data_IF_069588036609
#
_entry.id   IF_069588036609
#
_cell.length_a   1.000
_cell.length_b   1.000
_cell.length_c   1.000
_cell.angle_alpha   90.00
_cell.angle_beta   90.00
_cell.angle_gamma   90.00
#
_symmetry.space_group_name_H-M   'P 1'
#
loop_
_entity.id
_entity.type
_entity.pdbx_description
1 polymer ?
#
# COMPACT_ATOMS: atom_id res chain seq x y z
N UNK A 1 -5.17 19.01 23.03
CA UNK A 1 -6.27 18.64 21.50
C UNK A 1 -7.88 19.06 22.05
N UNK A 2 -8.37 19.98 21.83
CA UNK A 2 -9.59 20.86 22.46
C UNK A 2 -11.14 19.82 21.38
N UNK A 3 -11.84 19.56 22.09
CA UNK A 3 -13.26 19.35 21.72
C UNK A 3 -14.82 20.11 21.46
N UNK A 4 -14.77 20.32 20.47
CA UNK A 4 -15.88 21.31 20.57
C UNK A 4 -16.99 21.01 19.72
N UNK A 5 -18.23 21.20 19.95
CA UNK A 5 -19.41 20.63 19.27
C UNK A 5 -20.48 21.85 19.17
N UNK A 6 -20.92 21.75 17.90
CA UNK A 6 -21.65 23.14 16.98
C UNK A 6 -23.11 22.60 16.97
N UNK A 7 -23.86 22.91 17.35
CA UNK A 7 -25.36 22.64 16.83
C UNK A 7 -25.58 23.24 15.15
N UNK A 8 -25.82 22.56 14.69
CA UNK A 8 -26.03 23.14 13.09
C UNK A 8 -27.83 24.41 12.75
N UNK A 9 -28.18 23.65 13.74
CA UNK A 9 -29.70 24.05 13.59
C UNK A 9 -29.84 25.66 14.27
N UNK A 10 -28.93 25.77 15.38
CA UNK A 10 -28.71 27.14 15.60
C UNK A 10 -27.53 27.69 15.21
N UNK A 11 -26.66 26.81 13.72
CA UNK A 11 -25.74 27.58 13.12
C UNK A 11 -25.86 27.43 11.98
N UNK A 12 -26.85 27.99 11.48
CA UNK A 12 -27.37 27.22 10.05
C UNK A 12 -26.33 27.97 8.70
N UNK A 13 -25.71 29.09 9.00
CA UNK A 13 -24.70 29.63 8.21
C UNK A 13 -23.73 28.95 8.07
N UNK A 14 -22.86 28.60 9.19
CA UNK A 14 -22.00 28.10 9.64
C UNK A 14 -22.00 26.59 8.88
N UNK A 15 -23.07 26.01 9.33
CA UNK A 15 -23.31 24.42 8.68
C UNK A 15 -23.25 24.01 7.27
N UNK A 16 -24.01 25.57 6.84
CA UNK A 16 -24.24 25.78 5.46
C UNK A 16 -22.84 25.92 4.26
N UNK A 17 -21.92 26.81 4.95
CA UNK A 17 -20.61 27.10 4.70
C UNK A 17 -19.41 26.07 4.82
N UNK A 18 -19.59 25.02 5.69
CA UNK A 18 -19.16 24.09 5.71
C UNK A 18 -19.43 22.52 5.21
N UNK A 19 -20.36 23.11 4.14
CA UNK A 19 -21.29 22.13 3.25
C UNK A 19 -22.22 20.92 4.07
N UNK A 20 -22.17 21.16 5.26
CA UNK A 20 -23.11 20.73 6.17
C UNK A 20 -24.30 20.62 5.90
N UNK A 21 -25.10 21.17 5.30
CA UNK A 21 -26.59 21.47 4.66
C UNK A 21 -27.94 20.65 5.25
N UNK A 22 -27.09 19.36 4.91
CA UNK A 22 -28.20 17.80 5.13
C UNK A 22 -28.27 18.17 6.61
N UNK A 23 -27.16 18.95 7.76
CA UNK A 23 -27.75 18.52 9.18
C UNK A 23 -29.00 19.30 9.74
N UNK A 24 -29.57 20.26 8.82
CA UNK A 24 -30.19 21.62 8.89
C UNK A 24 -31.53 21.62 8.33
N UNK A 25 -32.00 19.54 7.82
CA UNK A 25 -32.59 19.62 7.19
C UNK A 25 -33.39 18.16 7.34
N UNK A 26 -32.91 17.09 8.13
CA UNK A 26 -32.75 15.81 7.88
C UNK A 26 -33.88 15.41 9.23
N UNK A 27 -34.77 14.49 8.88
CA UNK A 27 -35.08 13.57 9.94
C UNK A 27 -34.34 12.43 11.02
N UNK A 28 -34.02 12.63 12.27
CA UNK A 28 -33.34 12.39 13.02
C UNK A 28 -32.82 11.05 12.96
N UNK A 29 -32.93 9.91 12.17
CA UNK A 29 -33.17 8.61 12.25
C UNK A 29 -31.77 8.35 11.27
N UNK A 30 -31.73 9.39 10.62
CA UNK A 30 -30.01 9.21 9.39
C UNK A 30 -29.42 9.62 9.86
N UNK A 31 -29.32 10.61 10.57
CA UNK A 31 -28.28 11.99 10.87
C UNK A 31 -26.66 11.13 11.34
N UNK A 32 -25.50 11.19 10.51
CA UNK A 32 -24.30 11.24 10.87
C UNK A 32 -23.75 12.52 11.27
N UNK A 33 -22.95 12.35 12.30
CA UNK A 33 -22.22 13.72 12.55
C UNK A 33 -21.09 14.21 11.35
N UNK A 34 -20.80 15.28 11.21
CA UNK A 34 -19.58 15.75 10.26
C UNK A 34 -17.99 16.07 11.66
N UNK A 35 -17.52 15.86 11.41
CA UNK A 35 -15.88 15.76 11.96
C UNK A 35 -15.45 16.76 11.45
N UNK A 36 -14.45 17.71 11.99
CA UNK A 36 -13.61 18.60 11.21
C UNK A 36 -12.45 18.61 12.05
N UNK A 37 -11.27 18.39 11.87
CA UNK A 37 -10.13 18.84 12.22
C UNK A 37 -9.38 20.16 11.71
N UNK A 38 -9.53 21.24 12.74
CA UNK A 38 -8.41 22.46 12.55
C UNK A 38 -7.11 21.86 13.11
N UNK A 39 -6.20 22.15 12.09
CA UNK A 39 -4.72 21.90 12.14
C UNK A 39 -4.13 23.53 12.93
N UNK A 40 -2.95 23.54 13.60
CA UNK A 40 -2.40 24.22 14.04
C UNK A 40 -2.03 25.45 13.08
N UNK A 41 -2.16 26.66 13.35
CA UNK A 41 -1.94 27.87 12.37
C UNK A 41 -0.76 28.07 11.45
N UNK A 42 0.03 27.28 11.18
CA UNK A 42 1.28 26.62 10.18
C UNK A 42 0.67 26.82 8.67
N UNK A 43 -0.21 25.72 8.90
CA UNK A 43 -1.10 25.23 7.19
C UNK A 43 -1.89 25.73 7.04
N UNK A 44 -3.03 26.57 7.43
CA UNK A 44 -4.39 26.84 7.39
C UNK A 44 -5.55 25.71 7.42
N UNK A 45 -5.23 24.64 7.22
CA UNK A 45 -5.65 23.01 6.56
C UNK A 45 -6.69 22.79 8.07
N UNK A 46 -7.94 22.49 7.33
CA UNK A 46 -9.13 22.05 7.74
C UNK A 46 -9.30 20.90 7.57
N UNK A 47 -9.77 19.47 7.90
CA UNK A 47 -9.67 18.26 7.36
C UNK A 47 -11.26 17.57 8.09
N UNK A 48 -11.80 17.11 6.70
CA UNK A 48 -12.83 16.70 6.80
C UNK A 48 -12.93 14.98 7.41
N UNK A 49 -13.56 14.73 8.24
CA UNK A 49 -13.62 13.19 8.00
C UNK A 49 -15.00 12.81 7.37
N UNK A 50 -14.58 11.65 6.51
CA UNK A 50 -15.56 10.98 5.84
C UNK A 50 -16.43 10.51 6.54
N UNK A 51 -18.02 10.96 6.29
CA UNK A 51 -18.85 10.11 7.19
C UNK A 51 -18.87 8.33 6.67
N UNK A 52 -18.51 8.17 5.22
CA UNK A 52 -18.33 7.04 5.15
C UNK A 52 -17.97 5.63 6.08
N UNK A 53 -16.78 6.21 6.63
CA UNK A 53 -15.78 5.81 7.56
C UNK A 53 -16.16 5.24 9.03
N UNK A 54 -16.84 6.18 9.47
CA UNK A 54 -17.82 5.98 10.86
C UNK A 54 -19.12 5.09 10.26
N UNK A 55 -20.04 5.40 9.26
CA UNK A 55 -21.22 5.08 9.56
C UNK A 55 -21.44 3.80 10.11
N UNK A 56 -20.83 2.13 9.54
CA UNK A 56 -21.06 0.80 10.23
C UNK A 56 -20.49 0.46 11.17
N UNK A 57 -20.12 1.65 12.30
CA UNK A 57 -18.92 1.18 13.00
C UNK A 57 -19.78 1.03 14.44
N UNK A 58 -19.29 0.10 14.97
CA UNK A 58 -19.72 0.23 17.00
C UNK A 58 -19.18 1.41 17.46
N UNK A 59 -19.65 2.00 18.25
CA UNK A 59 -19.39 3.75 19.39
C UNK A 59 -18.35 3.10 19.35
N UNK A 60 -17.73 2.34 20.82
CA UNK A 60 -16.63 2.08 21.08
C UNK A 60 -15.53 2.26 19.85
N UNK A 61 -15.95 1.76 18.81
CA UNK A 61 -15.23 1.32 17.54
C UNK A 61 -15.18 3.01 17.07
N UNK A 62 -15.70 3.94 16.90
CA UNK A 62 -15.85 4.90 16.61
C UNK A 62 -15.01 6.05 17.45
N UNK A 63 -15.05 6.00 18.85
CA UNK A 63 -14.44 7.03 19.43
C UNK A 63 -12.74 6.64 19.27
N UNK A 64 -12.10 5.09 19.04
CA UNK A 64 -11.23 4.73 19.24
C UNK A 64 -10.82 5.23 17.54
N UNK A 65 -11.72 5.02 16.70
CA UNK A 65 -11.02 5.22 14.97
C UNK A 65 -11.23 7.18 15.16
N UNK A 66 -11.38 8.14 15.75
CA UNK A 66 -11.62 8.99 15.34
C UNK A 66 -10.71 9.67 16.33
N UNK A 67 -10.11 8.97 17.16
CA UNK A 67 -8.98 9.71 18.13
C UNK A 67 -7.61 8.95 17.44
N UNK A 68 -7.42 7.97 17.19
CA UNK A 68 -6.12 7.54 15.87
C UNK A 68 -6.15 8.31 14.30
N UNK A 69 -7.27 8.81 14.05
CA UNK A 69 -7.43 9.35 12.93
C UNK A 69 -7.26 11.02 13.03
N UNK A 70 -7.40 11.66 14.30
CA UNK A 70 -7.08 12.66 15.61
C UNK A 70 -5.23 12.97 15.18
N UNK A 71 -4.66 12.39 15.82
CA UNK A 71 -3.39 11.75 16.11
C UNK A 71 -2.82 11.62 15.05
N UNK A 72 -3.23 10.81 14.00
CA UNK A 72 -2.59 10.53 12.72
C UNK A 72 -2.22 11.56 11.85
N UNK A 73 -3.66 12.62 11.60
CA UNK A 73 -3.62 13.83 10.92
C UNK A 73 -2.70 14.88 11.41
N UNK A 74 -2.71 14.71 12.37
CA UNK A 74 -2.13 15.49 13.64
C UNK A 74 -0.59 16.05 12.95
N UNK A 75 0.15 14.31 13.03
CA UNK A 75 1.09 14.05 12.97
C UNK A 75 1.88 14.36 11.23
N UNK A 76 0.75 13.98 10.11
CA UNK A 76 0.96 14.02 8.88
C UNK A 76 0.54 16.07 8.86
N UNK A 77 0.44 16.47 9.48
CA UNK A 77 0.09 17.93 9.29
C UNK A 77 1.49 18.84 9.51
N UNK A 78 2.16 17.98 10.49
CA UNK A 78 4.11 18.91 11.08
C UNK A 78 4.22 18.57 9.80
N UNK A 79 4.37 17.56 8.88
CA UNK A 79 5.26 17.63 7.81
C UNK A 79 6.80 17.52 7.93
N UNK A 80 7.47 17.37 9.35
CA UNK A 80 8.38 17.44 9.65
C UNK A 80 9.59 16.49 8.67
N UNK A 81 10.66 17.22 8.32
CA UNK A 81 11.72 16.79 7.86
C UNK A 81 12.63 15.88 9.05
N UNK A 82 12.72 14.56 8.85
CA UNK A 82 13.13 13.63 9.55
C UNK A 82 14.05 12.85 8.78
N UNK A 83 14.53 11.84 9.50
CA UNK A 83 15.90 11.29 9.14
C UNK A 83 15.13 9.76 8.76
N UNK A 84 15.90 8.98 7.51
CA UNK A 84 15.10 8.03 7.55
C UNK A 84 14.99 6.96 8.43
N UNK A 85 16.29 6.45 9.26
CA UNK A 85 16.16 5.96 10.37
C UNK A 85 14.76 5.91 11.26
N UNK A 86 15.07 7.31 11.86
CA UNK A 86 14.05 7.81 12.71
C UNK A 86 12.45 7.42 12.18
N UNK A 87 11.94 7.71 11.22
CA UNK A 87 10.82 7.24 10.22
C UNK A 87 10.73 5.78 9.94
N UNK A 88 11.71 4.92 9.90
CA UNK A 88 11.95 3.34 9.56
C UNK A 88 11.39 2.82 11.36
N UNK A 89 11.88 3.94 12.13
CA UNK A 89 11.63 3.47 13.57
C UNK A 89 10.52 3.53 13.94
N UNK A 90 9.58 4.50 13.88
CA UNK A 90 8.34 4.97 14.24
C UNK A 90 7.30 3.86 13.28
N UNK A 91 7.63 3.84 12.15
CA UNK A 91 6.34 2.70 11.17
C UNK A 91 7.38 1.08 12.07
N UNK A 92 8.02 0.86 12.28
CA UNK A 92 8.42 -0.54 12.57
C UNK A 92 8.99 -0.91 11.10
N UNK A 93 9.31 -0.28 10.03
CA UNK A 93 10.31 -0.35 9.20
C UNK A 93 11.50 -1.64 9.44
N UNK A 94 11.94 -2.56 8.88
CA UNK A 94 13.22 -3.00 8.79
C UNK A 94 14.33 -3.16 7.62
N UNK A 95 15.36 -3.20 7.62
CA UNK A 95 16.23 -4.28 6.83
C UNK A 95 16.20 -5.52 6.85
N UNK A 96 15.65 -6.22 7.61
CA UNK A 96 15.83 -7.95 8.18
C UNK A 96 14.49 -8.15 8.57
N UNK A 97 14.42 -9.26 8.07
CA UNK A 97 13.55 -10.13 8.55
C UNK A 97 13.43 -10.70 9.80
N UNK A 98 13.25 -12.11 10.76
CA UNK A 98 13.24 -12.67 11.20
C UNK A 98 12.98 -13.90 10.80
N UNK A 99 13.93 -15.05 11.14
CA UNK A 99 13.88 -16.28 10.63
C UNK A 99 12.83 -17.40 11.22
N UNK A 100 12.30 -18.24 11.07
CA UNK A 100 11.15 -18.89 11.57
C UNK A 100 11.15 -19.52 12.66
N UNK A 101 12.92 -19.75 13.28
CA UNK A 101 12.95 -19.82 14.38
C UNK A 101 13.08 -18.83 15.85
N UNK A 102 12.87 -17.59 15.39
CA UNK A 102 13.10 -16.54 15.87
C UNK A 102 11.92 -15.75 16.45
N UNK A 103 11.52 -16.28 17.99
CA UNK A 103 10.34 -16.07 18.05
C UNK A 103 10.06 -15.18 18.88
N UNK A 104 9.69 -14.17 18.80
CA UNK A 104 9.79 -12.73 19.54
C UNK A 104 8.43 -12.08 19.35
N UNK A 105 8.48 -10.49 19.76
CA UNK A 105 7.27 -9.56 19.64
C UNK A 105 6.87 -9.79 18.58
N UNK A 106 5.49 -9.83 17.67
CA UNK A 106 4.61 -9.61 16.93
C UNK A 106 4.62 -8.29 16.13
N UNK A 107 5.10 -7.88 14.93
CA UNK A 107 5.07 -6.45 14.60
C UNK A 107 3.57 -5.57 14.53
N UNK A 108 3.80 -4.66 14.90
CA UNK A 108 2.51 -4.03 14.23
C UNK A 108 2.73 -3.59 12.53
N UNK A 109 1.70 -4.14 11.93
CA UNK A 109 2.39 -4.02 10.28
C UNK A 109 0.84 -3.09 9.90
N UNK A 110 0.23 -2.83 10.98
CA UNK A 110 -0.81 -1.51 10.30
C UNK A 110 -0.49 -0.16 9.97
N UNK A 111 0.74 0.77 10.19
CA UNK A 111 1.51 1.46 9.50
C UNK A 111 2.29 1.56 8.43
N UNK A 112 1.79 2.41 7.50
CA UNK A 112 2.41 2.92 5.95
C UNK A 112 2.97 3.83 6.16
N UNK A 113 4.17 4.62 5.58
CA UNK A 113 4.52 5.77 5.74
C UNK A 113 5.23 6.17 4.14
N UNK A 114 4.04 7.47 3.75
CA UNK A 114 4.50 7.43 2.71
C UNK A 114 5.56 8.84 2.11
N UNK A 115 6.39 8.97 2.26
CA UNK A 115 8.14 9.93 2.30
C UNK A 115 8.52 10.29 1.37
N UNK A 116 8.54 11.57 1.09
CA UNK A 116 9.10 12.98 -0.11
C UNK A 116 10.41 12.98 0.21
N UNK A 117 11.85 12.16 -0.47
CA UNK A 117 13.44 12.47 -0.43
C UNK A 117 13.40 13.82 -0.87
N UNK A 118 14.03 14.73 -0.61
CA UNK A 118 14.09 15.77 -1.10
C UNK A 118 15.64 15.53 -1.37
N UNK A 119 16.50 16.19 -2.47
CA UNK A 119 18.11 16.40 -2.25
C UNK A 119 17.97 17.56 -1.69
N UNK A 120 18.74 17.98 -0.46
CA UNK A 120 18.99 19.39 0.03
C UNK A 120 19.96 20.49 -0.60
N UNK A 121 20.22 19.89 -2.06
CA UNK A 121 20.58 20.81 -3.06
C UNK A 121 20.33 21.41 -4.04
N UNK A 122 19.06 20.54 -4.15
CA UNK A 122 18.70 21.07 -5.41
C UNK A 122 17.00 20.71 -5.19
N UNK A 123 16.40 21.28 -3.81
CA UNK A 123 14.57 21.47 -3.45
C UNK A 123 14.48 22.58 -3.58
N UNK A 124 13.23 23.02 -4.07
CA UNK A 124 12.37 24.52 -4.37
C UNK A 124 11.12 24.25 -3.54
N UNK A 125 10.48 25.32 -3.44
CA UNK A 125 9.17 25.34 -2.34
C UNK A 125 8.11 24.59 -3.13
N UNK A 126 8.33 24.60 -4.21
CA UNK A 126 7.22 23.64 -5.18
C UNK A 126 7.04 22.55 -4.52
N UNK A 127 7.93 21.92 -4.40
CA UNK A 127 8.18 20.01 -3.86
C UNK A 127 7.57 20.24 -2.72
N UNK A 128 7.67 21.17 -1.60
CA UNK A 128 6.67 21.05 -0.36
C UNK A 128 5.44 21.36 -0.56
N UNK A 129 4.44 22.08 -1.19
CA UNK A 129 3.59 22.26 -1.56
C UNK A 129 2.55 21.25 -2.01
N UNK A 130 2.94 20.21 -2.49
CA UNK A 130 2.40 19.23 -2.61
C UNK A 130 2.08 18.18 -1.63
N UNK A 131 2.53 18.11 -0.87
CA UNK A 131 2.05 17.45 0.38
C UNK A 131 0.95 18.09 1.27
N UNK A 132 0.96 19.27 1.28
CA UNK A 132 0.02 19.97 1.90
C UNK A 132 -1.05 19.09 1.20
N UNK A 133 -1.30 19.83 -0.32
CA UNK A 133 -2.53 18.69 -1.34
C UNK A 133 -2.93 17.15 -0.99
N UNK A 134 -1.89 16.88 -0.45
CA UNK A 134 -1.91 15.18 -0.03
C UNK A 134 -2.52 14.68 1.13
N UNK A 135 -2.40 16.19 2.18
CA UNK A 135 -3.49 15.75 3.63
C UNK A 135 -4.76 15.26 3.55
N UNK A 136 -5.93 15.72 3.08
CA UNK A 136 -6.74 15.58 3.10
C UNK A 136 -7.15 14.01 2.16
N UNK A 137 -6.73 13.71 1.11
CA UNK A 137 -6.61 12.36 0.90
C UNK A 137 -6.25 11.39 1.06
N UNK A 138 -4.88 11.67 1.66
CA UNK A 138 -4.28 10.58 2.81
C UNK A 138 -5.38 10.32 4.59
N UNK A 139 -6.23 11.80 4.68
CA UNK A 139 -6.84 11.93 5.84
C UNK A 139 -8.33 10.82 5.41
N UNK A 140 -8.93 10.81 4.68
CA UNK A 140 -9.45 10.24 3.57
C UNK A 140 -9.22 8.37 3.70
N UNK A 141 -8.53 8.37 3.90
CA UNK A 141 -7.96 6.32 3.40
C UNK A 141 -7.94 6.11 5.30
N UNK A 142 -8.69 4.75 5.00
CA UNK A 142 -9.01 4.02 6.09
C UNK A 142 -7.83 2.97 6.63
N UNK A 143 -6.67 3.52 7.11
CA UNK A 143 -5.56 2.83 7.83
C UNK A 143 -4.21 3.61 8.28
N UNK A 144 -3.34 3.43 8.45
CA UNK A 144 -2.52 3.77 9.66
C UNK A 144 -1.57 4.63 8.37
N UNK A 145 -2.08 5.32 7.74
CA UNK A 145 -0.94 6.39 6.75
C UNK A 145 0.04 7.11 7.04
N UNK A 146 0.87 7.71 7.16
CA UNK A 146 2.03 8.84 7.45
C UNK A 146 2.20 9.13 6.44
N UNK A 147 2.58 10.79 6.51
CA UNK A 147 3.37 11.31 5.63
C UNK A 147 4.37 11.97 5.81
N UNK A 148 6.00 12.01 5.57
CA UNK A 148 6.96 12.64 5.82
C UNK A 148 7.45 13.34 4.59
N UNK A 149 8.81 14.03 5.05
CA UNK A 149 9.62 14.77 4.70
C UNK A 149 11.17 14.14 4.86
N UNK A 150 11.78 14.36 3.90
CA UNK A 150 13.05 13.35 4.35
C UNK A 150 14.41 14.18 3.43
N UNK A 151 15.12 15.11 3.96
CA UNK A 151 16.45 15.57 3.31
C UNK A 151 17.61 14.36 3.28
N UNK A 152 16.89 13.26 4.15
CA UNK A 152 18.35 12.22 4.16
C UNK A 152 18.31 11.00 3.06
N UNK A 153 18.69 11.78 1.34
CA UNK A 153 18.71 11.06 0.25
C UNK A 153 19.50 9.60 0.34
N UNK A 154 20.78 9.64 1.27
CA UNK A 154 21.90 8.63 1.19
C UNK A 154 21.11 7.41 2.27
N UNK A 155 21.11 7.92 3.44
CA UNK A 155 19.56 6.93 4.01
C UNK A 155 19.14 6.42 3.58
N UNK A 156 17.92 6.76 2.48
CA UNK A 156 17.01 6.76 1.83
C UNK A 156 17.49 5.71 0.83
N UNK A 157 18.45 5.97 0.22
CA UNK A 157 18.75 4.96 -0.78
C UNK A 157 19.72 3.67 -0.15
N UNK A 158 20.50 3.66 1.16
CA UNK A 158 21.50 2.92 1.37
C UNK A 158 19.72 1.87 1.84
N UNK A 159 18.76 2.33 2.53
CA UNK A 159 17.95 1.37 3.12
C UNK A 159 16.91 0.85 1.71
N UNK A 160 17.13 1.45 0.47
CA UNK A 160 16.38 0.43 -0.73
C UNK A 160 17.32 -0.34 -0.96
N UNK A 161 19.12 -0.54 -0.87
CA UNK A 161 20.04 -1.31 -0.96
C UNK A 161 19.60 -2.17 -0.06
N UNK A 162 19.63 -2.03 0.81
CA UNK A 162 19.98 -3.22 1.95
C UNK A 162 18.44 -3.80 2.20
N UNK A 163 17.23 -3.60 2.51
CA UNK A 163 16.25 -3.94 2.06
C UNK A 163 16.28 -5.14 0.63
N UNK A 164 16.84 -4.75 -0.47
CA UNK A 164 16.69 -5.48 -1.97
C UNK A 164 17.50 -6.55 -1.31
N UNK A 165 19.19 -6.18 -1.10
CA UNK A 165 19.91 -7.46 -0.49
C UNK A 165 19.26 -8.25 0.13
N UNK A 166 18.82 -8.03 1.55
CA UNK A 166 18.46 -9.08 2.50
C UNK A 166 17.17 -9.52 2.18
N UNK A 167 16.53 -9.16 0.63
CA UNK A 167 14.70 -9.96 0.50
C UNK A 167 15.31 -10.53 -0.68
N UNK A 168 16.49 -10.69 -1.23
CA UNK A 168 17.04 -11.73 -1.79
C UNK A 168 17.42 -12.76 -1.24
N UNK A 169 18.71 -12.70 0.13
CA UNK A 169 19.13 -13.94 0.79
C UNK A 169 17.91 -14.05 2.00
N UNK A 170 16.34 -13.41 1.67
CA UNK A 170 15.38 -13.98 2.43
C UNK A 170 14.41 -15.24 1.58
N UNK A 171 14.30 -14.76 0.18
CA UNK A 171 13.59 -15.94 -0.74
C UNK A 171 14.47 -16.94 -1.27
N UNK A 172 16.06 -16.90 -1.26
CA UNK A 172 16.77 -17.85 -1.79
C UNK A 172 16.63 -19.07 -0.71
N UNK A 173 16.16 -20.21 -1.61
CA UNK A 173 16.57 -21.57 -1.07
C UNK A 173 17.67 -22.07 -1.82
N UNK A 174 18.26 -23.18 -1.20
CA UNK A 174 19.67 -23.36 -1.77
C UNK A 174 20.25 -23.83 -2.93
N UNK A 175 18.91 -23.32 -4.11
CA UNK A 175 19.58 -23.98 -5.35
C UNK A 175 19.64 -23.01 -6.09
N UNK A 176 19.96 -21.68 -6.32
CA UNK A 176 19.89 -20.47 -7.36
C UNK A 176 20.97 -19.42 -7.09
N UNK A 177 21.84 -19.90 -7.89
CA UNK A 177 23.14 -19.14 -8.16
C UNK A 177 23.33 -18.11 -8.89
N UNK A 178 22.05 -18.10 -10.19
CA UNK A 178 21.56 -17.28 -10.92
C UNK A 178 21.51 -16.02 -11.53
N UNK A 179 20.80 -15.75 -9.60
CA UNK A 179 20.07 -14.55 -9.52
C UNK A 179 20.85 -13.32 -9.30
N UNK A 180 22.54 -13.04 -9.17
CA UNK A 180 22.54 -12.09 -8.32
C UNK A 180 23.22 -10.82 -9.56
N UNK A 181 23.37 -11.21 -10.51
CA UNK A 181 23.52 -10.61 -11.87
C UNK A 181 21.71 -9.88 -12.36
N UNK A 182 20.87 -10.42 -12.34
CA UNK A 182 19.83 -9.83 -12.77
C UNK A 182 19.11 -9.14 -11.69
N UNK A 183 19.09 -9.26 -10.70
CA UNK A 183 19.07 -8.46 -9.25
C UNK A 183 19.60 -6.79 -9.41
N UNK A 184 20.94 -6.80 -10.06
CA UNK A 184 21.39 -5.71 -10.01
C UNK A 184 19.92 -4.46 -10.83
N UNK A 185 20.01 -5.25 -11.89
CA UNK A 185 19.70 -4.60 -12.97
C UNK A 185 17.83 -4.35 -13.13
N UNK A 186 17.25 -5.27 -12.13
CA UNK A 186 16.11 -5.62 -11.69
C UNK A 186 15.63 -4.29 -10.66
N UNK A 187 16.65 -4.37 -9.83
CA UNK A 187 16.75 -3.21 -8.46
C UNK A 187 16.83 -1.76 -8.92
N UNK A 188 17.43 -1.80 -10.33
CA UNK A 188 17.69 -0.37 -10.30
C UNK A 188 16.59 0.73 -11.31
N UNK A 189 16.10 -1.20 -12.09
CA UNK A 189 15.03 -0.54 -13.32
C UNK A 189 13.80 -0.75 -12.10
N UNK A 190 13.80 -0.29 -10.97
CA UNK A 190 12.39 -0.44 -10.09
C UNK A 190 12.44 0.82 -9.08
N UNK A 191 13.88 1.56 -8.70
CA UNK A 191 14.09 2.34 -7.72
C UNK A 191 14.53 3.82 -8.43
N UNK A 192 15.00 3.65 -9.46
CA UNK A 192 15.12 4.96 -10.10
C UNK A 192 14.08 5.72 -10.13
N UNK A 193 14.59 6.67 -10.29
CA UNK A 193 13.29 8.10 -10.17
C UNK A 193 14.35 8.91 -9.80
N UNK A 194 13.72 10.24 -9.93
CA UNK A 194 14.38 11.86 -10.18
C UNK A 194 14.28 11.95 -8.52
N UNK A 195 14.69 13.33 -8.36
CA UNK A 195 14.38 14.00 -6.61
C UNK A 195 13.73 15.29 -6.88
N UNK A 196 12.51 15.55 -6.50
CA UNK A 196 12.40 14.57 -5.02
C UNK A 196 11.42 13.50 -5.49
N UNK A 197 12.02 12.18 -4.50
CA UNK A 197 11.58 10.71 -4.84
C UNK A 197 10.91 10.42 -3.79
N UNK A 198 9.47 9.70 -4.09
CA UNK A 198 8.91 9.49 -3.17
C UNK A 198 8.55 7.95 -3.17
N UNK A 199 8.44 7.34 -1.59
CA UNK A 199 9.15 5.95 -1.38
C UNK A 199 7.60 5.89 0.06
N UNK A 200 7.19 4.26 -0.54
CA UNK A 200 6.17 3.87 0.55
C UNK A 200 6.90 2.79 1.57
N UNK A 201 7.49 3.38 2.51
CA UNK A 201 7.62 2.45 3.35
C UNK A 201 6.90 1.60 4.43
N UNK A 202 6.79 -0.27 4.29
CA UNK A 202 5.59 -0.63 5.36
C UNK A 202 6.13 -1.80 6.65
N UNK A 203 5.41 -1.17 7.56
CA UNK A 203 6.10 -2.23 8.83
C UNK A 203 6.67 -3.73 8.57
N UNK A 204 7.69 -4.61 8.74
CA UNK A 204 8.19 -5.37 8.92
C UNK A 204 8.14 -5.76 7.00
N UNK A 205 8.47 -5.21 6.22
CA UNK A 205 8.45 -5.45 4.32
C UNK A 205 10.06 -4.92 4.11
N UNK A 206 10.82 -6.10 3.67
CA UNK A 206 11.96 -5.76 2.70
C UNK A 206 11.63 -5.18 1.55
N UNK A 207 10.21 -4.89 1.09
CA UNK A 207 9.87 -3.84 -0.20
C UNK A 207 9.35 -2.94 -0.07
N UNK A 208 10.22 -1.93 -0.75
CA UNK A 208 9.56 -0.57 -0.77
C UNK A 208 9.11 -0.35 -2.34
N UNK A 209 7.77 -0.03 -2.49
CA UNK A 209 7.69 0.93 -3.69
C UNK A 209 8.63 2.27 -3.81
N UNK A 210 9.17 2.48 -5.00
CA UNK A 210 9.44 4.04 -5.92
C UNK A 210 8.22 4.41 -6.51
N UNK A 211 7.76 5.34 -5.99
CA UNK A 211 7.10 5.88 -7.19
C UNK A 211 8.56 6.80 -7.98
N UNK A 212 8.12 5.89 -9.85
CA UNK A 212 9.03 6.64 -10.92
C UNK A 212 8.84 7.67 -11.40
N UNK A 213 9.42 8.55 -10.75
CA UNK A 213 9.49 10.02 -11.85
C UNK A 213 10.80 10.17 -12.58
N UNK A 214 10.46 10.28 -14.27
CA UNK A 214 11.55 10.73 -14.61
C UNK A 214 11.96 12.42 -15.00
N UNK A 215 11.42 13.21 -14.64
CA UNK A 215 11.19 14.43 -14.35
C UNK A 215 10.83 14.94 -13.13
N UNK A 216 10.76 16.06 -12.69
CA UNK A 216 10.38 16.73 -11.14
C UNK A 216 8.71 17.22 -11.44
N UNK A 217 8.34 17.57 -12.71
CA UNK A 217 7.08 17.63 -13.00
C UNK A 217 6.33 16.46 -12.80
N UNK A 218 6.61 15.35 -13.11
CA UNK A 218 5.76 14.38 -12.30
C UNK A 218 5.37 13.37 -11.10
N UNK A 219 6.19 14.03 -10.41
CA UNK A 219 5.99 14.36 -9.17
C UNK A 219 5.50 15.50 -8.35
N UNK A 220 5.75 16.29 -9.02
CA UNK A 220 4.71 17.73 -8.40
C UNK A 220 3.28 17.57 -9.11
N UNK A 221 2.75 16.59 -9.81
CA UNK A 221 1.46 16.19 -10.45
C UNK A 221 1.19 15.43 -9.37
N UNK A 222 -0.04 15.86 -8.55
CA UNK A 222 -0.93 15.01 -7.34
C UNK A 222 -1.54 14.47 -7.40
N UNK A 223 -1.99 14.35 -8.81
CA UNK A 223 -2.99 13.21 -9.13
C UNK A 223 -2.65 11.43 -9.26
N UNK A 224 -1.15 11.86 -9.69
CA UNK A 224 -0.16 10.53 -10.36
C UNK A 224 0.29 9.98 -8.47
N UNK A 225 1.18 10.86 -7.72
CA UNK A 225 1.59 10.73 -6.39
C UNK A 225 0.27 10.17 -5.73
N UNK A 226 -1.10 10.85 -5.73
CA UNK A 226 -2.41 10.19 -4.93
C UNK A 226 -2.69 8.81 -5.85
N UNK A 227 -2.36 8.74 -7.01
CA UNK A 227 -2.39 6.90 -7.51
C UNK A 227 -1.67 6.25 -6.94
N UNK A 228 -0.11 6.52 -7.09
CA UNK A 228 0.62 6.04 -6.24
C UNK A 228 0.33 5.52 -4.43
N UNK A 229 0.18 6.31 -4.01
CA UNK A 229 -0.22 6.57 -2.48
C UNK A 229 -1.46 5.45 -2.41
N UNK A 230 -2.61 5.75 -3.35
CA UNK A 230 -3.72 4.87 -3.24
C UNK A 230 -3.44 2.76 -3.49
N UNK A 231 -2.57 2.83 -4.34
CA UNK A 231 -2.20 1.69 -4.83
C UNK A 231 -1.30 1.43 -3.99
N UNK A 232 -0.61 2.03 -2.85
CA UNK A 232 0.21 1.54 -1.71
C UNK A 232 -0.01 1.62 -0.09
N UNK A 233 -1.18 2.28 0.32
CA UNK A 233 -1.91 2.55 1.20
C UNK A 233 -2.13 1.29 2.36
N UNK A 234 -2.35 0.55 1.88
CA UNK A 234 -2.76 -0.79 2.89
C UNK A 234 -1.24 -1.76 3.45
N UNK A 235 -1.20 -2.19 4.51
CA UNK A 235 -0.08 -2.57 4.82
C UNK A 235 0.13 -3.69 4.10
N UNK A 236 1.63 -4.15 4.93
CA UNK A 236 2.13 -5.52 4.16
C UNK A 236 0.87 -6.79 5.01
N UNK A 237 0.80 -7.09 5.99
CA UNK A 237 -0.07 -7.95 6.27
C UNK A 237 -1.44 -7.20 6.78
N UNK A 238 -2.56 -7.21 6.92
CA UNK A 238 -3.83 -7.21 7.23
C UNK A 238 -4.28 -8.19 8.37
N UNK A 239 -4.86 -7.77 9.72
CA UNK A 239 -5.99 -8.24 10.38
C UNK A 239 -7.13 -8.49 9.72
N UNK A 240 -7.86 -9.20 8.86
CA UNK A 240 -9.46 -9.55 8.12
C UNK A 240 -10.55 -8.83 9.41
N UNK A 241 -11.17 -7.93 9.61
CA UNK A 241 -11.94 -8.08 10.77
C UNK A 241 -13.67 -7.20 9.69
N UNK A 242 -14.59 -7.42 10.57
CA UNK A 242 -15.99 -6.88 10.15
C UNK A 242 -16.09 -5.56 9.91
N UNK A 243 -15.31 -4.57 10.64
CA UNK A 243 -14.73 -3.04 10.75
C UNK A 243 -13.64 -2.98 9.77
N UNK A 244 -13.28 -3.42 9.37
CA UNK A 244 -11.94 -3.33 7.75
C UNK A 244 -12.31 -4.19 6.62
N UNK A 245 -13.06 -5.12 6.19
CA UNK A 245 -13.45 -6.01 5.77
C UNK A 245 -13.63 -5.38 4.24
N UNK A 246 -14.47 -3.79 4.38
CA UNK A 246 -14.49 -3.20 3.04
C UNK A 246 -13.13 -2.28 2.42
N UNK A 247 -12.31 -2.20 3.20
CA UNK A 247 -10.73 -1.72 3.18
C UNK A 247 -10.21 -2.87 1.84
N UNK A 248 -9.79 -3.84 2.51
CA UNK A 248 -9.04 -5.09 2.13
C UNK A 248 -10.17 -5.47 0.59
N UNK A 249 -11.52 -5.71 0.88
CA UNK A 249 -12.44 -5.83 -0.05
C UNK A 249 -13.82 -4.69 -0.55
N UNK A 250 -13.42 -3.99 -1.55
CA UNK A 250 -13.90 -2.90 -1.69
C UNK A 250 -15.22 -3.21 -2.43
N UNK A 251 -16.58 -2.28 -1.87
CA UNK A 251 -17.60 -3.15 -2.78
C UNK A 251 -17.29 -2.42 -4.64
N UNK A 252 -16.41 -1.89 -4.30
CA UNK A 252 -16.43 -1.40 -6.17
C UNK A 252 -15.10 -0.92 -6.40
N UNK A 253 -14.79 -1.57 -7.60
CA UNK A 253 -13.28 -1.76 -8.52
C UNK A 253 -12.98 -0.50 -8.80
N UNK A 254 -12.04 0.68 -7.90
CA UNK A 254 -11.64 1.74 -8.94
C UNK A 254 -10.83 1.93 -9.84
N UNK A 255 -10.71 2.92 -10.87
CA UNK A 255 -10.06 2.86 -11.97
C UNK A 255 -8.40 2.46 -11.85
N UNK A 256 -7.77 2.45 -10.53
CA UNK A 256 -6.49 2.58 -9.88
C UNK A 256 -6.81 0.98 -9.46
N UNK A 257 -7.32 0.16 -9.43
CA UNK A 257 -7.84 -1.66 -9.02
C UNK A 257 -7.42 -2.38 -10.28
N UNK A 258 -7.03 -3.18 -10.17
CA UNK A 258 -6.91 -4.68 -10.91
C UNK A 258 -8.22 -5.39 -11.01
N UNK A 259 -8.69 -6.24 -11.51
CA UNK A 259 -9.70 -7.72 -11.54
C UNK A 259 -9.00 -8.71 -11.47
N UNK A 260 -7.40 -8.48 -11.57
CA UNK A 260 -6.43 -9.85 -11.21
C UNK A 260 -5.38 -9.65 -10.08
N UNK A 261 -6.19 -8.29 -9.22
CA UNK A 261 -5.89 -8.34 -7.85
C UNK A 261 -6.17 -9.65 -6.67
N UNK A 262 -5.39 -10.18 -6.06
CA UNK A 262 -5.40 -11.42 -4.73
C UNK A 262 -5.69 -11.25 -3.60
N UNK A 263 -6.18 -11.88 -2.57
CA UNK A 263 -6.00 -11.88 -1.53
C UNK A 263 -5.70 -13.36 -0.55
N UNK A 264 -4.60 -13.08 0.03
CA UNK A 264 -5.03 -14.64 0.57
C UNK A 264 -4.68 -14.39 1.89
N UNK A 265 -6.06 -15.12 2.47
CA UNK A 265 -6.76 -15.31 3.18
C UNK A 265 -5.78 -16.41 4.34
N UNK A 266 -5.36 -15.82 5.27
CA UNK A 266 -4.36 -17.12 6.21
C UNK A 266 -5.27 -17.32 7.63
N UNK A 267 -5.78 -18.41 7.91
CA UNK A 267 -6.72 -18.94 8.78
C UNK A 267 -6.00 -19.15 10.55
N UNK A 268 -6.20 -17.78 11.28
CA UNK A 268 -5.74 -18.50 12.98
C UNK A 268 -6.73 -18.55 13.66
N UNK A 269 -6.25 -18.56 15.04
CA UNK A 269 -6.61 -18.71 16.54
C UNK A 269 -6.16 -18.14 17.51
N UNK A 270 -5.19 -17.56 17.09
CA UNK A 270 -4.50 -15.86 17.61
C UNK A 270 -3.66 -16.39 19.16
N UNK A 271 -3.43 -17.66 19.14
CA UNK A 271 -2.64 -18.58 19.69
C UNK A 271 -0.94 -18.34 19.47
N UNK A 272 -0.10 -17.73 20.53
CA UNK A 272 1.03 -16.82 20.13
C UNK A 272 1.73 -18.02 18.93
N UNK A 273 2.04 -19.00 19.25
CA UNK A 273 2.91 -20.21 18.55
C UNK A 273 2.62 -19.97 16.98
N UNK A 274 1.05 -20.18 17.17
CA UNK A 274 0.70 -20.72 15.70
C UNK A 274 0.40 -19.38 14.78
N UNK A 275 0.35 -18.10 15.50
CA UNK A 275 0.24 -16.58 14.96
C UNK A 275 1.54 -15.87 14.56
N UNK A 276 2.26 -16.73 15.08
CA UNK A 276 3.96 -16.50 14.66
C UNK A 276 4.10 -17.03 13.20
N UNK A 277 3.87 -18.66 13.28
CA UNK A 277 4.09 -19.46 12.48
C UNK A 277 2.88 -19.03 10.95
N UNK A 278 1.63 -18.27 10.95
CA UNK A 278 0.82 -17.73 10.04
C UNK A 278 1.58 -16.09 9.54
N UNK A 279 1.92 -15.85 10.97
CA UNK A 279 2.78 -14.45 10.02
C UNK A 279 4.15 -14.78 9.61
N UNK A 280 4.95 -15.42 9.54
CA UNK A 280 6.05 -15.60 8.99
C UNK A 280 5.73 -16.52 7.48
N UNK A 281 4.29 -17.39 7.70
CA UNK A 281 4.13 -17.59 6.22
C UNK A 281 3.52 -16.66 5.43
N UNK A 282 2.71 -15.77 5.89
CA UNK A 282 2.74 -14.61 4.87
C UNK A 282 3.48 -13.53 4.40
N UNK A 283 4.44 -13.38 5.38
CA UNK A 283 5.88 -12.36 5.41
C UNK A 283 6.74 -13.22 4.32
N UNK A 284 7.08 -14.81 4.04
CA UNK A 284 7.28 -15.07 3.18
C UNK A 284 7.05 -14.94 1.58
N UNK A 285 5.59 -15.69 1.46
CA UNK A 285 4.70 -15.59 0.53
C UNK A 285 4.61 -14.48 -0.31
N UNK A 286 4.37 -13.33 0.31
CA UNK A 286 4.49 -11.99 -0.11
C UNK A 286 5.76 -11.62 -0.51
N UNK A 287 6.54 -11.75 0.14
CA UNK A 287 7.85 -11.17 -0.46
C UNK A 287 8.66 -11.87 -1.68
N UNK A 288 8.50 -13.61 -1.88
CA UNK A 288 8.61 -14.26 -2.96
C UNK A 288 7.35 -13.70 -3.64
N UNK A 289 6.31 -13.66 -3.64
CA UNK A 289 5.47 -13.03 -4.89
C UNK A 289 5.78 -11.69 -5.23
N UNK A 290 6.45 -10.77 -4.36
CA UNK A 290 6.54 -9.58 -5.26
C UNK A 290 7.56 -9.52 -5.39
N UNK A 291 8.49 -10.56 -5.08
CA UNK A 291 9.93 -10.46 -6.55
C UNK A 291 10.10 -11.11 -7.34
N UNK A 292 8.89 -12.01 -7.64
CA UNK A 292 8.78 -12.98 -8.79
C UNK A 292 7.68 -12.04 -9.69
N UNK A 293 7.17 -11.30 -9.30
CA UNK A 293 6.23 -10.48 -10.11
C UNK A 293 7.07 -9.24 -10.49
N UNK A 294 7.91 -8.31 -9.73
CA UNK A 294 8.56 -7.47 -10.01
C UNK A 294 9.82 -8.19 -11.28
N UNK A 295 10.15 -9.59 -11.24
CA UNK A 295 11.09 -10.44 -12.17
C UNK A 295 10.41 -10.11 -13.60
N UNK A 296 8.77 -10.43 -13.41
CA UNK A 296 8.21 -10.63 -14.16
C UNK A 296 8.34 -9.44 -15.37
N UNK A 297 7.62 -8.46 -14.60
CA UNK A 297 7.27 -7.03 -15.19
C UNK A 297 8.90 -6.72 -15.47
N UNK A 298 9.88 -6.63 -14.88
CA UNK A 298 11.35 -6.56 -15.70
C UNK A 298 11.80 -7.38 -17.03
N UNK A 299 11.38 -8.41 -17.09
CA UNK A 299 11.60 -9.27 -18.47
C UNK A 299 11.09 -8.53 -19.04
N UNK A 300 9.49 -8.22 -18.80
CA UNK A 300 8.61 -7.62 -20.38
C UNK A 300 8.89 -6.12 -20.73
N UNK A 301 9.18 -5.29 -19.32
CA UNK A 301 10.18 -4.33 -20.11
C UNK A 301 11.42 -4.34 -20.81
N UNK A 302 12.31 -5.43 -20.97
CA UNK A 302 13.58 -5.44 -21.18
C UNK A 302 13.19 -6.04 -22.86
N UNK A 303 12.22 -6.72 -22.83
CA UNK A 303 11.90 -7.39 -24.12
C UNK A 303 11.62 -6.34 -24.99
N UNK A 304 10.50 -4.93 -24.51
CA UNK A 304 9.83 -4.41 -25.06
C UNK A 304 11.32 -3.36 -25.45
N UNK A 305 11.48 -3.37 -24.75
CA UNK A 305 13.39 -2.19 -25.04
C UNK A 305 13.96 -2.91 -26.07
N UNK A 306 14.32 -4.14 -26.13
CA UNK A 306 15.42 -5.18 -27.41
C UNK A 306 14.39 -4.57 -28.74
N UNK A 307 13.05 -5.41 -28.34
CA UNK A 307 12.07 -5.03 -29.73
C UNK A 307 12.41 -3.58 -30.16
N UNK A 308 11.86 -2.36 -29.38
CA UNK A 308 12.50 -1.49 -30.17
C UNK A 308 13.57 -0.94 -30.62
N UNK A 309 14.46 -1.03 -29.78
CA UNK A 309 16.23 -1.24 -30.28
C UNK A 309 15.95 -1.86 -31.35
N UNK A 310 15.74 -3.04 -31.63
CA UNK A 310 15.66 -4.10 -32.91
C UNK A 310 15.46 -3.09 -34.08
N UNK A 311 14.17 -2.71 -33.89
CA UNK A 311 13.65 -1.94 -34.89
C UNK A 311 13.78 -0.73 -35.50
N UNK A 312 14.43 0.37 -34.33
CA UNK A 312 15.18 1.64 -34.40
C UNK A 312 16.54 0.78 -35.34
N UNK A 313 17.14 -0.85 -35.28
CA UNK A 313 18.62 -0.61 -36.08
C UNK A 313 17.64 -1.11 -37.79
N UNK A 314 17.08 -1.79 -37.81
CA UNK A 314 15.94 -2.06 -38.47
C UNK A 314 15.78 -0.66 -39.86
N UNK A 315 14.79 -0.11 -39.03
CA UNK A 315 14.76 1.44 -39.79
C UNK A 315 15.76 1.87 -40.44
N UNK A 316 17.43 1.87 -39.30
CA UNK A 316 18.27 2.75 -39.69
C UNK A 316 18.98 2.04 -40.84
N UNK A 317 19.30 0.86 -41.29
CA UNK A 317 19.18 -0.22 -42.32
C UNK A 317 18.60 0.26 -43.54
N UNK A 318 17.61 0.28 -43.56
CA UNK A 318 16.56 0.79 -44.52
C UNK A 318 16.52 2.00 -44.81
N UNK A 319 17.33 2.66 -44.59
CA UNK A 319 17.00 4.49 -44.60
C UNK A 319 16.22 5.21 -44.23
N UNK A 320 15.77 4.72 -43.08
CA UNK A 320 14.16 5.61 -43.05
C UNK A 320 14.33 6.94 -42.41
N UNK A 321 13.44 7.46 -42.25
CA UNK A 321 13.56 9.34 -42.08
C UNK A 321 14.23 9.40 -40.45
N UNK A 322 15.00 10.29 -40.20
CA UNK A 322 15.14 10.75 -38.82
C UNK A 322 14.10 11.31 -38.32
N UNK A 323 12.71 11.51 -38.69
CA UNK A 323 11.31 11.55 -37.78
C UNK A 323 11.03 10.28 -37.54
N UNK A 324 10.54 9.24 -38.15
CA UNK A 324 10.27 7.91 -37.95
C UNK A 324 11.04 7.35 -37.15
N UNK A 325 12.42 7.59 -36.79
CA UNK A 325 13.45 7.15 -36.15
C UNK A 325 13.02 7.25 -34.89
N UNK A 326 12.89 8.75 -34.80
CA UNK A 326 13.00 10.13 -33.72
C UNK A 326 11.31 9.12 -32.91
N UNK A 327 10.26 9.25 -33.92
CA UNK A 327 9.03 8.77 -33.08
C UNK A 327 8.41 7.38 -32.52
N UNK A 328 9.87 6.38 -33.36
CA UNK A 328 10.00 5.24 -32.51
C UNK A 328 10.51 4.97 -31.56
N UNK A 329 11.24 6.20 -31.33
CA UNK A 329 12.16 6.35 -29.87
C UNK A 329 11.12 6.70 -29.08
N UNK A 330 10.57 7.45 -29.24
CA UNK A 330 9.47 8.21 -28.52
C UNK A 330 8.53 7.22 -27.57
N UNK A 331 8.16 5.92 -28.23
CA UNK A 331 7.27 5.23 -28.12
C UNK A 331 7.81 4.67 -26.59
N UNK A 332 6.32 4.58 -25.75
CA UNK A 332 6.50 4.39 -24.43
C UNK A 332 5.97 3.09 -24.03
N UNK A 333 7.20 2.99 -23.31
CA UNK A 333 7.16 1.07 -23.06
C UNK A 333 5.71 0.81 -21.75
N UNK A 334 4.91 0.39 -21.93
CA UNK A 334 3.62 0.18 -21.35
C UNK A 334 3.42 -0.66 -19.86
N UNK A 335 4.59 -1.36 -19.66
CA UNK A 335 4.83 -1.72 -18.58
C UNK A 335 4.77 -0.90 -17.33
N UNK A 336 4.77 -1.00 -15.93
CA UNK A 336 5.28 0.01 -14.87
C UNK A 336 4.64 -0.86 -13.52
N UNK A 337 5.84 -0.73 -12.58
CA UNK A 337 6.18 -1.28 -11.56
C UNK A 337 4.92 -0.42 -10.27
N UNK A 338 4.43 0.66 -10.96
CA UNK A 338 3.14 0.77 -10.20
C UNK A 338 1.88 0.01 -10.88
N UNK A 339 1.61 -0.74 -11.86
CA UNK A 339 0.80 -1.25 -12.08
C UNK A 339 -0.18 -1.95 -10.61
N UNK A 340 -1.62 -2.04 -10.50
CA UNK A 340 -2.07 -3.11 -9.63
C UNK A 340 -1.94 -4.65 -10.15
N UNK A 341 -1.62 -4.99 -10.77
CA UNK A 341 -1.87 -6.01 -11.67
C UNK A 341 -1.40 -7.36 -11.15
N UNK A 342 -2.31 -8.27 -11.05
CA UNK A 342 -1.46 -9.14 -10.14
C UNK A 342 -0.87 -8.77 -8.61
N UNK A 343 -1.63 -8.09 -7.50
CA UNK A 343 -0.84 -7.79 -6.41
C UNK A 343 -2.06 -8.48 -5.41
N UNK A 344 -1.22 -9.23 -4.46
CA UNK A 344 -1.14 -10.09 -3.78
C UNK A 344 -1.23 -9.51 -2.03
N UNK A 345 -2.80 -9.41 -1.32
CA UNK A 345 -2.65 -8.57 -0.26
C UNK A 345 -2.99 -9.87 0.81
N UNK A 346 -2.10 -10.47 1.52
CA UNK A 346 -1.83 -11.44 2.71
C UNK A 346 -2.92 -10.57 3.76
N UNK A 347 -3.85 -11.61 4.25
CA UNK A 347 -4.42 -10.86 5.51
C UNK A 347 -5.07 -12.42 6.47
N UNK A 348 -4.66 -12.11 7.59
CA UNK A 348 -5.57 -12.98 8.76
C UNK A 348 -6.81 -13.13 8.82
N UNK A 349 -7.26 -14.10 9.64
CA UNK A 349 -8.45 -14.06 9.96
C UNK A 349 -8.75 -15.17 10.94
N UNK A 350 -9.46 -14.77 11.90
CA UNK A 350 -10.08 -15.59 13.01
C UNK A 350 -10.43 -16.50 12.34
N UNK A 351 -10.68 -17.87 12.86
CA UNK A 351 -11.74 -18.80 12.36
C UNK A 351 -12.88 -18.86 13.03
N UNK A 352 -12.91 -17.96 14.04
CA UNK A 352 -14.44 -17.67 15.23
C UNK A 352 -14.91 -16.66 14.20
N UNK A 353 -14.68 -15.95 13.39
CA UNK A 353 -15.28 -15.04 13.18
C UNK A 353 -15.26 -15.41 11.51
N UNK A 354 -14.96 -16.48 10.73
CA UNK A 354 -14.82 -16.67 9.61
C UNK A 354 -16.02 -16.78 8.94
N UNK A 355 -17.35 -17.52 9.84
CA UNK A 355 -18.48 -17.78 9.22
C UNK A 355 -19.24 -16.39 8.51
N UNK A 356 -18.96 -15.25 9.76
CA UNK A 356 -19.65 -14.21 9.61
C UNK A 356 -19.15 -12.79 8.58
N UNK A 357 -17.32 -13.06 8.41
CA UNK A 357 -16.77 -12.33 7.48
C UNK A 357 -17.21 -12.83 6.27
N UNK A 358 -17.25 -14.16 5.73
CA UNK A 358 -17.69 -15.15 4.68
C UNK A 358 -18.73 -14.87 4.36
N UNK A 359 -19.83 -14.68 4.94
CA UNK A 359 -21.18 -14.36 4.53
C UNK A 359 -21.63 -12.92 4.86
N UNK A 360 -21.07 -12.08 5.01
CA UNK A 360 -20.91 -10.59 4.52
C UNK A 360 -20.19 -9.89 3.31
N UNK A 361 -19.45 -10.97 2.65
CA UNK A 361 -18.55 -10.82 2.02
C UNK A 361 -19.28 -11.71 0.08
N UNK A 362 -19.85 -12.18 0.45
CA UNK A 362 -20.94 -13.22 0.13
C UNK A 362 -20.31 -14.37 -0.64
N UNK A 363 -19.04 -15.10 -0.02
CA UNK A 363 -18.02 -16.14 -0.12
C UNK A 363 -19.01 -16.82 0.26
N UNK A 364 -20.22 -17.28 -0.44
CA UNK A 364 -21.30 -18.72 0.18
C UNK A 364 -20.57 -19.94 -0.98
N UNK A 365 -19.93 -19.08 -1.86
CA UNK A 365 -19.37 -20.96 -2.43
C UNK A 365 -18.10 -21.53 -1.57
N UNK A 366 -17.47 -21.21 -0.42
CA UNK A 366 -16.41 -21.74 0.39
C UNK A 366 -17.41 -22.64 1.38
N UNK A 367 -17.15 -23.50 1.53
CA UNK A 367 -17.34 -24.80 2.68
C UNK A 367 -16.58 -24.21 4.10
N UNK A 368 -17.13 -23.63 4.22
CA UNK A 368 -16.83 -22.48 5.80
C UNK A 368 -15.79 -23.84 7.17
N UNK A 369 -17.03 -24.76 6.47
CA UNK A 369 -16.55 -25.87 7.77
C UNK A 369 -15.40 -26.57 7.77
N UNK A 370 -14.74 -26.71 6.38
CA UNK A 370 -13.41 -27.50 6.11
C UNK A 370 -12.23 -27.34 6.56
N UNK A 371 -12.42 -25.91 6.56
CA UNK A 371 -10.85 -25.03 7.22
C UNK A 371 -10.54 -25.25 8.31
N UNK A 372 -9.20 -25.24 8.50
CA UNK A 372 -9.01 -25.37 9.97
C UNK A 372 -7.76 -24.15 10.18
N UNK A 373 -7.19 -23.68 11.01
CA UNK A 373 -5.87 -23.07 11.69
C UNK A 373 -4.79 -23.47 10.79
N UNK A 374 -4.49 -22.39 10.14
CA UNK A 374 -3.32 -22.80 9.42
C UNK A 374 -3.57 -22.65 8.00
N UNK A 375 -5.00 -23.46 7.56
CA UNK A 375 -5.23 -23.42 6.14
C UNK A 375 -5.09 -22.01 5.26
N UNK A 376 -4.78 -21.84 3.87
CA UNK A 376 -4.43 -20.61 3.37
C UNK A 376 -6.16 -20.63 2.07
N UNK A 377 -6.52 -19.37 2.23
CA UNK A 377 -7.71 -19.47 1.05
C UNK A 377 -7.03 -18.31 0.05
N UNK A 378 -6.80 -18.39 -1.30
CA UNK A 378 -6.62 -16.99 -2.03
C UNK A 378 -7.74 -16.91 -3.07
N UNK A 379 -8.38 -15.42 -2.75
CA UNK A 379 -9.40 -14.91 -3.10
C UNK A 379 -9.46 -13.94 -3.95
N UNK A 380 -9.73 -13.92 -5.45
CA UNK A 380 -9.88 -12.18 -6.00
C UNK A 380 -10.80 -11.00 -5.69
N UNK A 381 -10.04 -10.08 -5.27
CA UNK A 381 -10.26 -9.22 -4.48
C UNK A 381 -11.87 -8.77 -4.90
N UNK A 382 -11.93 -8.83 -6.53
CA UNK A 382 -13.80 -8.28 -6.72
C UNK A 382 -14.39 -9.43 -7.67
N UNK A 383 -13.31 -10.61 -7.85
CA UNK A 383 -14.93 -11.26 -8.07
C UNK A 383 -14.87 -12.63 -7.43
N UNK A 384 -14.51 -13.03 -6.52
CA UNK A 384 -15.46 -14.03 -5.53
C UNK A 384 -14.11 -15.31 -5.69
N UNK A 385 -13.95 -15.49 -6.99
CA UNK A 385 -13.61 -16.53 -7.11
C UNK A 385 -12.55 -16.84 -6.29
N UNK A 386 -12.18 -18.37 -6.06
CA UNK A 386 -11.44 -18.53 -4.60
C UNK A 386 -10.12 -19.81 -5.67
N UNK A 387 -9.29 -19.95 -4.29
CA UNK A 387 -8.36 -21.12 -5.22
C UNK A 387 -7.55 -21.65 -3.65
N UNK A 388 -8.18 -22.63 -2.98
CA UNK A 388 -7.79 -23.13 -1.73
C UNK A 388 -6.73 -24.82 -1.62
N UNK A 389 -6.36 -24.85 -3.16
CA UNK A 389 -5.61 -26.12 -3.39
C UNK A 389 -4.06 -25.65 -4.32
N UNK A 390 -3.13 -25.86 -4.28
CA UNK A 390 -2.06 -26.47 -5.10
C UNK A 390 -2.44 -26.95 -6.21
N UNK A 391 -1.35 -26.87 -7.38
CA UNK A 391 -1.15 -27.46 -8.45
C UNK A 391 -1.75 -28.95 -8.70
N UNK A 392 -1.47 -29.88 -7.32
CA UNK A 392 -1.63 -31.40 -7.39
C UNK A 392 -2.95 -31.55 -6.42
N UNK A 393 -3.48 -30.45 -5.76
CA UNK A 393 -5.25 -30.69 -5.67
C UNK A 393 -4.53 -30.84 -3.72
N UNK A 394 -3.52 -30.37 -3.37
CA UNK A 394 -3.33 -30.35 -1.44
C UNK A 394 -3.89 -29.10 -1.43
N UNK A 395 -4.62 -28.91 0.04
CA UNK A 395 -4.83 -27.70 0.22
C UNK A 395 -3.73 -26.86 1.15
N UNK A 396 -4.05 -25.89 0.53
CA UNK A 396 -3.08 -24.43 0.80
C UNK A 396 -2.99 -24.60 2.21
N UNK A 397 -1.89 -24.35 2.67
CA UNK A 397 -1.47 -24.17 3.90
C UNK A 397 -0.16 -24.13 5.20
N UNK A 398 0.11 -23.28 5.77
CA UNK A 398 1.11 -22.72 5.94
C UNK A 398 2.63 -23.72 6.21
N UNK A 399 2.28 -24.67 6.27
CA UNK A 399 3.47 -25.87 6.76
C UNK A 399 4.47 -25.87 4.83
N UNK A 400 3.00 -25.58 3.75
CA UNK A 400 3.72 -25.90 2.21
C UNK A 400 3.69 -24.64 1.74
N UNK A 401 4.84 -23.66 2.33
CA UNK A 401 5.30 -22.06 1.96
C UNK A 401 5.28 -21.95 0.54
N UNK A 402 6.37 -23.08 -0.18
CA UNK A 402 6.90 -23.31 -1.30
C UNK A 402 5.76 -23.32 -2.76
N UNK A 403 4.84 -24.42 -2.36
CA UNK A 403 3.36 -24.32 -3.19
C UNK A 403 2.78 -23.75 -3.42
N UNK A 404 2.43 -22.69 -2.49
CA UNK A 404 1.36 -21.91 -2.42
C UNK A 404 2.27 -20.65 -3.14
#
# INVERSE_FOLDING_TARGET
LEFHYVNCKSNAALCGSLGFSELLNSNLKNLTPRIVLYLPKSNGNSLFLKPSLIKNRKFNHIVKFITNWTYRNLINSELQDLKINDIKNFIGATTKLKDKNDISDIPNYSKVAFIQVNDPNTQVLEDDIILDHLLQPVADLDSEVYLFKSTDKDGALKLLQDQERNLIDYIKNDEQSLQDKISEKLFISRTRSTFPMFIALKSSSLYTPVYQSFTSKEIRDTKKVLSFISSNYLPMINHLSDDNKYQVFPKRMSPLNSKTEKILVSITDFQPKQFFEVEFYMSKVYHKFQYLRNMKIFQKIDKQRNEKHEEVNRMKLNDATSDDIIDKLREKITESYISTDNNLFPVYLDLDTLSKVASSLNWNKLDIQKYKVGDSILISRFTGQYWDQDLRGRQLNIENIDET
#
